data_IF_150228326648
#
_entry.id   IF_150228326648
#
_cell.length_a   1.000
_cell.length_b   1.000
_cell.length_c   1.000
_cell.angle_alpha   90.00
_cell.angle_beta   90.00
_cell.angle_gamma   90.00
#
_symmetry.space_group_name_H-M   'P 1'
#
loop_
_entity.id
_entity.type
_entity.pdbx_description
1 polymer ?
#
# COMPACT_ATOMS: atom_id res chain seq x y z
N UNK A 1 2.52 36.15 -12.98
CA UNK A 1 2.28 35.15 -13.74
C UNK A 1 1.92 33.92 -13.02
N UNK A 2 0.57 33.39 -12.75
CA UNK A 2 0.68 31.78 -12.05
C UNK A 2 0.90 31.34 -12.99
N UNK A 3 2.06 30.56 -12.32
CA UNK A 3 2.62 29.04 -13.44
C UNK A 3 1.28 28.12 -14.04
N UNK A 4 1.47 27.66 -15.08
CA UNK A 4 -0.01 26.75 -15.53
C UNK A 4 0.49 25.42 -14.74
N UNK A 5 -0.80 25.07 -14.35
CA UNK A 5 -1.30 23.46 -13.18
C UNK A 5 -0.72 22.76 -14.45
N UNK A 6 0.34 21.80 -14.42
CA UNK A 6 0.66 20.71 -15.28
C UNK A 6 -0.41 19.21 -15.18
N UNK A 7 -1.89 19.60 -15.68
CA UNK A 7 -2.55 18.27 -15.70
C UNK A 7 -1.77 16.98 -15.89
N UNK A 8 -1.08 16.37 -14.85
CA UNK A 8 -1.01 15.05 -15.19
C UNK A 8 -1.75 14.49 -15.73
N UNK A 9 -1.18 13.20 -17.12
CA UNK A 9 -1.91 12.79 -17.78
C UNK A 9 -2.13 11.29 -16.32
N UNK A 10 -3.84 10.78 -16.92
CA UNK A 10 -4.11 9.61 -15.72
C UNK A 10 -2.88 8.63 -15.78
N UNK A 11 -2.89 8.37 -14.43
CA UNK A 11 -1.66 6.96 -14.36
C UNK A 11 -2.24 5.85 -15.06
N UNK A 12 -1.33 5.43 -16.11
CA UNK A 12 -1.38 3.84 -16.70
C UNK A 12 -1.99 2.96 -15.28
N UNK A 13 -3.19 2.62 -15.16
CA UNK A 13 -3.75 2.06 -13.88
C UNK A 13 -2.79 0.72 -14.51
N UNK A 14 -2.80 0.35 -15.06
CA UNK A 14 -1.80 -1.32 -15.29
C UNK A 14 -0.19 -1.10 -15.34
N UNK A 15 0.36 0.18 -15.03
CA UNK A 15 1.81 0.52 -15.19
C UNK A 15 2.27 0.05 -14.14
N UNK A 16 3.93 0.32 -14.29
CA UNK A 16 4.20 0.14 -12.73
C UNK A 16 4.23 1.67 -12.35
N UNK A 17 4.14 1.57 -10.88
CA UNK A 17 4.37 2.84 -10.48
C UNK A 17 5.20 4.21 -10.61
N UNK A 18 4.73 5.25 -10.88
CA UNK A 18 5.59 6.60 -11.32
C UNK A 18 6.83 7.20 -10.10
N UNK A 19 7.46 8.03 -10.26
CA UNK A 19 8.15 8.79 -9.62
C UNK A 19 7.03 8.81 -8.28
N UNK A 20 5.80 9.92 -8.23
CA UNK A 20 5.29 10.18 -7.40
C UNK A 20 4.42 9.41 -6.93
N UNK A 21 3.99 8.43 -7.60
CA UNK A 21 3.76 7.16 -6.72
C UNK A 21 4.36 6.60 -5.71
N UNK A 22 5.56 6.06 -6.24
CA UNK A 22 6.70 5.53 -5.40
C UNK A 22 6.83 6.71 -4.18
N UNK A 23 6.91 8.09 -4.13
CA UNK A 23 7.04 8.88 -3.23
C UNK A 23 5.80 9.04 -2.26
N UNK A 24 4.68 8.90 -2.98
CA UNK A 24 3.36 8.94 -1.97
C UNK A 24 3.12 7.44 -1.05
N UNK A 25 3.69 6.49 -1.66
CA UNK A 25 3.67 5.02 -0.69
C UNK A 25 4.80 4.95 -0.43
N UNK A 26 5.99 5.65 -0.31
CA UNK A 26 7.06 6.04 0.73
C UNK A 26 6.53 6.54 1.80
N UNK A 27 6.22 7.58 1.85
CA UNK A 27 5.43 8.64 2.68
C UNK A 27 4.31 7.62 3.43
N UNK A 28 3.26 7.11 2.68
CA UNK A 28 2.23 6.38 3.79
C UNK A 28 2.68 5.40 4.45
N UNK A 29 3.75 4.70 3.72
CA UNK A 29 4.71 3.19 4.46
C UNK A 29 5.49 3.77 5.71
N UNK A 30 6.01 4.79 5.58
CA UNK A 30 6.86 5.41 7.06
C UNK A 30 6.07 5.63 8.05
N UNK A 31 4.88 6.66 7.60
CA UNK A 31 3.78 6.93 8.26
C UNK A 31 3.69 5.82 9.21
N UNK A 32 3.35 4.48 8.28
CA UNK A 32 2.77 3.41 9.20
C UNK A 32 3.56 2.54 10.52
N UNK A 33 4.74 2.73 9.31
CA UNK A 33 6.14 1.69 9.95
C UNK A 33 6.89 2.60 11.38
N UNK A 34 6.76 3.67 11.41
CA UNK A 34 7.76 4.66 11.61
C UNK A 34 9.15 4.26 11.43
N UNK A 35 10.42 4.45 12.29
CA UNK A 35 11.42 3.97 12.11
C UNK A 35 11.64 2.45 12.72
N UNK A 36 10.25 1.72 12.03
CA UNK A 36 10.27 0.38 12.28
C UNK A 36 11.42 -0.59 11.42
N UNK A 37 11.39 -1.98 12.02
CA UNK A 37 12.23 -2.75 10.66
C UNK A 37 11.78 -3.01 9.57
N UNK A 38 12.64 -3.49 8.74
CA UNK A 38 12.74 -4.01 7.07
C UNK A 38 11.60 -4.15 7.24
N UNK A 39 11.42 -5.54 7.79
CA UNK A 39 10.37 -6.34 7.36
C UNK A 39 8.95 -5.54 7.04
N UNK A 40 8.94 -4.48 7.85
CA UNK A 40 7.57 -3.57 8.21
C UNK A 40 7.15 -2.68 7.39
N UNK A 41 8.41 -2.21 6.36
CA UNK A 41 8.16 -1.73 4.96
C UNK A 41 7.91 -2.52 4.04
N UNK A 42 8.49 -4.17 3.78
CA UNK A 42 8.58 -4.62 3.04
C UNK A 42 6.59 -5.28 2.98
N UNK A 43 6.18 -5.61 4.57
CA UNK A 43 5.02 -5.95 4.51
C UNK A 43 4.09 -4.69 4.20
N UNK A 44 4.00 -3.76 4.60
CA UNK A 44 3.36 -2.64 4.25
C UNK A 44 3.07 -2.21 2.36
N UNK A 45 4.37 -2.95 1.77
CA UNK A 45 4.74 -2.33 0.47
C UNK A 45 3.74 -3.75 -0.40
N UNK A 46 3.57 -4.82 0.10
CA UNK A 46 2.94 -5.75 0.22
C UNK A 46 1.30 -5.78 0.20
N UNK A 47 1.13 -5.53 1.04
CA UNK A 47 -0.54 -5.36 1.35
C UNK A 47 -0.99 -4.42 0.57
N UNK A 48 0.08 -3.15 0.16
CA UNK A 48 -0.53 -2.06 -0.86
C UNK A 48 -0.22 -2.90 -2.64
N UNK A 49 0.50 -3.79 -2.72
CA UNK A 49 0.33 -4.40 -4.22
C UNK A 49 -1.04 -5.56 -4.12
N UNK A 50 -1.15 -6.20 -3.09
CA UNK A 50 -2.46 -7.20 -2.97
C UNK A 50 -3.49 -6.52 -2.84
N UNK A 51 -3.81 -5.27 -2.74
CA UNK A 51 -4.92 -4.49 -2.42
C UNK A 51 -5.66 -4.04 -4.37
N UNK A 52 -4.41 -3.62 -4.95
CA UNK A 52 -4.23 -3.07 -5.89
C UNK A 52 -4.16 -4.55 -7.15
N UNK A 53 -3.90 -5.52 -6.51
CA UNK A 53 -4.24 -6.60 -7.45
C UNK A 53 -5.76 -7.07 -7.50
N UNK A 54 -6.15 -6.66 -6.73
CA UNK A 54 -7.54 -7.47 -5.86
C UNK A 54 -8.57 -6.25 -6.81
N UNK A 55 -8.08 -4.86 -6.99
CA UNK A 55 -8.82 -3.71 -7.33
C UNK A 55 -8.78 -4.20 -9.24
N UNK A 56 -7.69 -4.37 -9.65
CA UNK A 56 -7.36 -5.03 -10.91
C UNK A 56 -8.35 -6.20 -11.71
N UNK A 57 -7.98 -6.89 -10.86
CA UNK A 57 -8.78 -8.58 -11.01
C UNK A 57 -10.42 -8.11 -11.05
N UNK A 58 -11.04 -7.11 -10.17
CA UNK A 58 -11.99 -6.81 -10.24
C UNK A 58 -12.41 -6.00 -11.55
N UNK A 59 -11.98 -4.63 -11.40
CA UNK A 59 -12.32 -4.06 -12.78
C UNK A 59 -12.03 -5.12 -14.19
N UNK A 60 -11.05 -6.12 -14.32
CA UNK A 60 -11.16 -7.20 -15.34
C UNK A 60 -12.13 -8.02 -15.70
N UNK A 61 -13.16 -8.04 -14.42
CA UNK A 61 -14.29 -8.88 -14.90
C UNK A 61 -15.86 -7.60 -15.23
N UNK A 62 -15.17 -6.67 -15.99
CA UNK A 62 -16.30 -5.54 -16.52
C UNK A 62 -16.93 -4.43 -15.57
N UNK A 63 -16.27 -4.00 -14.20
CA UNK A 63 -16.67 -3.78 -13.33
C UNK A 63 -16.12 -2.32 -12.91
N UNK A 64 -16.60 -1.16 -12.88
CA UNK A 64 -15.58 0.09 -13.07
C UNK A 64 -14.40 0.28 -11.95
N UNK A 65 -14.58 -0.20 -10.52
CA UNK A 65 -13.70 -0.09 -9.32
C UNK A 65 -14.37 -0.92 -8.28
N UNK A 66 -13.14 -1.86 -7.52
CA UNK A 66 -12.95 -2.37 -6.64
C UNK A 66 -14.20 -1.56 -5.28
N UNK A 67 -14.71 -1.62 -4.50
CA UNK A 67 -15.41 -0.62 -3.35
C UNK A 67 -14.43 -0.31 -2.55
N UNK A 68 -13.59 -0.73 -2.33
CA UNK A 68 -12.19 -0.84 -1.12
C UNK A 68 -11.36 -0.13 -1.60
N UNK A 69 -10.76 -0.23 -3.09
CA UNK A 69 -9.39 -0.02 -3.43
C UNK A 69 -9.46 -0.11 -4.94
N UNK A 70 -10.56 0.99 -5.16
CA UNK A 70 -10.50 1.54 -6.28
C UNK A 70 -10.35 1.08 -7.70
N UNK A 71 -10.13 1.71 -8.74
CA UNK A 71 -9.50 1.13 -9.88
C UNK A 71 -8.46 0.62 -10.14
N UNK A 72 -7.58 0.53 -9.13
CA UNK A 72 -5.99 -0.63 -9.59
C UNK A 72 -4.96 0.69 -9.85
N UNK A 73 -5.59 2.00 -9.36
CA UNK A 73 -4.44 3.01 -8.99
C UNK A 73 -3.61 2.79 -7.66
N UNK A 74 -2.11 3.36 -7.41
CA UNK A 74 -0.96 3.41 -6.75
C UNK A 74 -1.73 3.69 -5.58
N UNK A 75 -2.16 4.95 -5.57
CA UNK A 75 -2.83 6.40 -4.38
C UNK A 75 -4.26 5.27 -3.80
N UNK A 76 -5.15 5.26 -4.78
CA UNK A 76 -6.07 4.24 -3.93
C UNK A 76 -6.01 2.63 -3.48
N UNK A 77 -4.58 1.81 -3.43
CA UNK A 77 -4.50 0.81 -2.79
C UNK A 77 -4.12 1.66 -1.67
N UNK A 78 -3.40 2.66 -1.55
CA UNK A 78 -2.63 3.15 -0.37
C UNK A 78 -4.10 3.04 1.09
N UNK A 79 -3.76 2.45 2.14
CA UNK A 79 -4.94 2.54 3.32
C UNK A 79 -5.35 4.06 3.66
N UNK A 80 -6.79 4.71 3.27
CA UNK A 80 -7.18 5.54 3.48
C UNK A 80 -7.01 6.22 5.07
N UNK A 81 -6.77 7.80 5.03
CA UNK A 81 -7.06 8.72 6.37
C UNK A 81 -5.39 9.07 6.47
N UNK A 82 -4.77 8.65 5.21
CA UNK A 82 -3.24 8.99 5.52
C UNK A 82 -3.25 10.14 4.22
N UNK A 83 -3.34 11.21 4.57
CA UNK A 83 -2.96 12.67 4.04
C UNK A 83 -1.30 13.12 3.79
N UNK A 84 -0.61 11.99 3.51
CA UNK A 84 0.71 12.54 3.45
C UNK A 84 1.18 13.36 2.97
N UNK A 85 1.22 14.41 3.48
CA UNK A 85 2.11 15.62 2.95
C UNK A 85 3.63 15.16 2.41
N UNK A 86 4.42 14.91 1.46
CA UNK A 86 5.64 15.01 1.36
C UNK A 86 6.47 16.01 1.93
N UNK A 87 7.47 15.45 2.96
CA UNK A 87 8.19 16.67 3.74
C UNK A 87 8.94 17.21 2.95
N UNK A 88 9.18 18.33 3.60
CA UNK A 88 10.46 19.04 2.94
C UNK A 88 11.57 18.40 2.78
N UNK A 89 11.91 17.51 3.61
CA UNK A 89 13.43 16.32 3.90
C UNK A 89 13.06 15.29 4.27
N UNK A 90 13.32 14.26 3.43
CA UNK A 90 13.46 12.86 3.23
C UNK A 90 14.60 12.39 4.33
N UNK A 91 14.28 11.40 5.40
CA UNK A 91 14.70 10.73 6.71
C UNK A 91 15.03 9.29 5.93
N UNK A 92 16.08 9.03 7.01
CA UNK A 92 16.70 7.39 6.37
C UNK A 92 15.32 6.42 6.39
N UNK A 93 14.41 6.75 6.91
CA UNK A 93 13.54 5.78 7.28
C UNK A 93 12.99 5.71 5.53
N UNK A 94 12.48 7.23 5.15
CA UNK A 94 11.70 7.54 3.43
C UNK A 94 12.80 6.83 2.62
N UNK A 95 14.17 6.41 2.82
CA UNK A 95 14.74 5.57 1.68
C UNK A 95 14.86 4.13 2.18
N UNK A 96 14.94 3.78 3.37
CA UNK A 96 14.64 2.22 3.33
C UNK A 96 13.47 1.79 2.82
N UNK A 97 12.37 2.57 3.11
CA UNK A 97 10.84 2.59 2.67
C UNK A 97 11.03 2.10 1.05
N UNK A 98 11.31 2.89 0.45
CA UNK A 98 11.42 3.21 -1.02
C UNK A 98 12.08 2.37 -1.53
N UNK A 99 13.56 1.69 -1.15
CA UNK A 99 13.74 0.68 -1.15
C UNK A 99 13.45 -0.48 -1.00
N UNK A 100 12.78 -0.55 -0.32
CA UNK A 100 11.64 -1.91 0.26
C UNK A 100 10.65 -1.64 -1.02
N UNK A 101 10.15 -0.73 -1.10
CA UNK A 101 9.16 -0.67 -2.40
C UNK A 101 9.32 -1.29 -3.70
N UNK A 102 10.30 -0.61 -4.15
CA UNK A 102 11.03 -0.77 -5.27
C UNK A 102 11.49 -2.34 -5.38
N UNK A 103 11.93 -3.25 -4.42
CA UNK A 103 12.61 -4.46 -4.11
C UNK A 103 10.64 -5.15 -4.34
N UNK A 104 9.96 -4.83 -3.82
CA UNK A 104 8.75 -5.98 -3.49
C UNK A 104 7.61 -5.44 -4.93
N UNK A 105 7.78 -4.27 -5.57
CA UNK A 105 7.52 -4.57 -7.05
C UNK A 105 8.23 -5.14 -7.80
N UNK A 106 9.51 -4.92 -7.92
CA UNK A 106 10.03 -5.83 -8.82
C UNK A 106 9.69 -7.40 -8.80
N UNK A 107 9.33 -7.70 -7.62
CA UNK A 107 9.25 -9.16 -7.27
C UNK A 107 10.00 -9.88 -6.66
N UNK A 108 11.01 -9.19 -5.59
CA UNK A 108 12.38 -9.58 -5.12
C UNK A 108 12.11 -10.06 -3.95
N UNK A 109 11.24 -9.48 -3.53
CA UNK A 109 10.84 -10.23 -1.94
C UNK A 109 9.69 -11.28 -1.34
N UNK A 110 10.32 -12.21 -0.87
CA UNK A 110 9.21 -13.29 -0.30
C UNK A 110 8.05 -12.75 0.11
N UNK A 111 6.40 -13.02 0.08
CA UNK A 111 5.55 -12.81 0.86
C UNK A 111 5.75 -12.88 2.19
N UNK A 112 5.69 -11.96 2.56
CA UNK A 112 5.49 -11.91 4.42
C UNK A 112 4.00 -11.69 5.01
N UNK A 113 3.06 -11.69 4.05
CA UNK A 113 2.13 -11.05 4.19
C UNK A 113 0.74 -12.13 4.43
N UNK A 114 0.94 -13.08 3.38
CA UNK A 114 0.01 -14.10 2.66
C UNK A 114 -1.56 -13.80 1.91
N UNK A 115 -1.49 -12.60 1.40
CA UNK A 115 -1.81 -11.90 0.55
C UNK A 115 -3.34 -10.53 1.24
N UNK A 116 -2.41 -10.31 2.60
CA UNK A 116 -3.08 -9.22 3.25
C UNK A 116 -3.45 -8.05 2.56
N UNK A 117 -4.44 -7.50 2.77
CA UNK A 117 -5.47 -6.29 2.11
C UNK A 117 -5.45 -5.36 3.31
N UNK A 118 -5.55 -5.71 4.66
CA UNK A 118 -5.57 -5.10 6.04
C UNK A 118 -4.70 -5.04 6.85
N UNK A 119 -4.03 -4.09 7.96
CA UNK A 119 -3.52 -4.32 9.18
C UNK A 119 -4.13 -3.22 9.92
N UNK A 120 -3.96 -4.16 11.20
CA UNK A 120 -4.32 -2.60 12.13
C UNK A 120 -2.48 -2.70 13.56
N UNK A 121 -2.90 -1.72 14.28
CA UNK A 121 -2.02 -2.18 15.22
C UNK A 121 -2.30 -3.47 16.67
N UNK A 122 -1.51 -4.10 16.86
CA UNK A 122 -1.35 -5.03 17.39
C UNK A 122 -1.80 -4.01 18.94
N UNK A 123 -1.87 -3.50 19.51
CA UNK A 123 -2.83 -2.96 20.30
C UNK A 123 -4.34 -2.09 20.49
N UNK A 124 -4.88 -2.51 19.22
CA UNK A 124 -5.88 -2.19 19.11
C UNK A 124 -6.17 -3.34 18.96
N UNK A 125 -8.06 -3.34 18.87
CA UNK A 125 -8.96 -4.24 18.59
C UNK A 125 -10.04 -3.38 17.20
N UNK A 126 -9.62 -3.43 16.39
CA UNK A 126 -11.12 -2.63 15.84
C UNK A 126 -11.90 -3.86 15.19
N UNK A 127 -13.27 -3.31 15.27
CA UNK A 127 -14.44 -4.15 14.92
C UNK A 127 -14.61 -5.33 13.61
N UNK A 128 -14.18 -3.94 12.63
CA UNK A 128 -13.94 -4.59 11.57
C UNK A 128 -12.81 -5.72 11.32
N UNK A 129 -11.64 -6.11 12.06
CA UNK A 129 -10.73 -6.97 12.15
C UNK A 129 -11.06 -8.62 12.69
N UNK A 130 -12.14 -8.43 13.37
CA UNK A 130 -13.28 -9.65 13.68
C UNK A 130 -13.34 -10.52 12.48
N UNK A 131 -13.61 -10.56 11.49
CA UNK A 131 -14.44 -11.01 10.19
C UNK A 131 -13.51 -11.89 9.48
N UNK A 132 -11.93 -11.16 9.37
CA UNK A 132 -10.64 -10.80 8.93
C UNK A 132 -9.74 -12.19 9.57
N UNK A 133 -8.73 -12.97 8.76
CA UNK A 133 -8.24 -14.33 9.04
C UNK A 133 -6.60 -12.96 8.96
N UNK A 134 -6.25 -13.07 10.31
CA UNK A 134 -4.77 -12.58 10.67
C UNK A 134 -3.98 -13.68 9.71
N UNK A 135 -3.04 -13.31 9.29
CA UNK A 135 -1.90 -13.59 8.23
C UNK A 135 -0.62 -13.81 9.03
N UNK A 136 -0.12 -12.21 9.55
CA UNK A 136 1.10 -12.34 10.14
C UNK A 136 1.27 -11.08 11.34
N UNK A 137 2.22 -11.22 12.08
CA UNK A 137 2.11 -9.84 12.66
C UNK A 137 3.83 -9.41 12.36
N UNK A 138 3.68 -8.62 12.25
CA UNK A 138 5.41 -7.92 11.83
C UNK A 138 5.21 -6.23 12.31
N UNK A 139 6.36 -5.92 12.85
CA UNK A 139 6.52 -4.87 13.99
C UNK A 139 5.39 -4.73 14.84
N UNK A 140 4.92 -3.59 14.60
CA UNK A 140 3.52 -3.29 15.52
C UNK A 140 2.24 -3.63 15.17
N UNK A 141 1.78 -4.39 13.71
CA UNK A 141 1.19 -4.61 12.98
C UNK A 141 0.81 -5.52 12.54
N UNK A 142 -0.48 -6.51 13.15
CA UNK A 142 -1.37 -7.70 12.81
C UNK A 142 -1.90 -7.09 11.00
N UNK A 143 -1.37 -8.29 10.25
CA UNK A 143 -2.09 -8.30 8.78
C UNK A 143 -2.74 -8.97 8.66
N UNK A 144 -4.12 -8.75 7.98
CA UNK A 144 -5.16 -9.52 7.83
C UNK A 144 -5.53 -9.33 6.28
N UNK A 145 -6.71 -10.58 6.04
CA UNK A 145 -7.28 -10.80 4.57
C UNK A 145 -8.52 -11.28 4.76
N UNK A 146 -9.35 -10.89 3.91
CA UNK A 146 -10.70 -11.24 3.85
C UNK A 146 -10.91 -12.93 4.03
N UNK A 147 -11.88 -13.46 4.37
CA UNK A 147 -12.38 -14.92 4.13
C UNK A 147 -12.99 -15.05 2.80
N UNK A 148 -11.86 -16.04 2.21
CA UNK A 148 -12.18 -16.50 0.84
C UNK A 148 -11.31 -15.85 -0.37
N UNK A 149 -10.56 -14.86 -0.09
CA UNK A 149 -9.29 -14.19 -0.45
C UNK A 149 -8.33 -15.02 -0.64
N UNK A 150 -8.41 -15.81 -1.98
CA UNK A 150 -7.25 -16.59 -1.72
C UNK A 150 -6.93 -15.58 -3.53
N UNK A 151 -5.84 -15.26 -3.69
CA UNK A 151 -5.47 -14.85 -4.78
C UNK A 151 -4.83 -15.96 -5.63
#
# INVERSE_FOLDING_TARGET
MPTPIRHLPPPDVAGPPGHDDILFMTCVVVSLAGNGPEDSYVALAQMIRNRRDHALAHVSKGNPAHPLFGDGSWQLSCPPGHAVGVPSQLTRAHFRAMASICRVFAGEEKDLVDGATACHLHSETPSWSAQMIPTALIGDHFFCREQGSSI
#
